data_IF_998442746704
#
_entry.id   IF_998442746704
#
_cell.length_a   1.000
_cell.length_b   1.000
_cell.length_c   1.000
_cell.angle_alpha   90.00
_cell.angle_beta   90.00
_cell.angle_gamma   90.00
#
_symmetry.space_group_name_H-M   'P 1'
#
loop_
_entity.id
_entity.type
_entity.pdbx_description
1 polymer ?
#
# COMPACT_ATOMS: atom_id res chain seq x y z
N UNK A 1 17.11 22.41 7.90
CA UNK A 1 18.05 21.84 6.66
C UNK A 1 17.17 21.47 5.89
N UNK A 2 17.42 21.20 4.50
CA UNK A 2 16.63 20.94 3.14
C UNK A 2 16.83 19.62 3.03
N UNK A 3 15.90 18.92 2.58
CA UNK A 3 16.53 17.79 1.39
C UNK A 3 16.98 17.88 0.19
N UNK A 4 18.01 17.47 -0.14
CA UNK A 4 18.87 17.80 -1.19
C UNK A 4 18.10 17.84 -2.82
N UNK A 5 16.91 16.95 -2.83
CA UNK A 5 16.40 17.31 -3.69
C UNK A 5 15.15 17.44 -3.78
N UNK A 6 14.08 18.14 -4.72
CA UNK A 6 13.07 18.34 -4.88
C UNK A 6 11.95 17.45 -5.24
N UNK A 7 10.78 18.11 -5.03
CA UNK A 7 9.58 16.39 -4.40
C UNK A 7 9.80 16.05 -5.89
N UNK A 8 9.40 16.87 -7.02
CA UNK A 8 9.77 16.37 -8.68
C UNK A 8 10.55 15.12 -8.78
N UNK A 9 11.71 15.50 -8.16
CA UNK A 9 12.85 14.44 -7.95
C UNK A 9 12.40 12.64 -7.95
N UNK A 10 11.59 12.92 -6.27
CA UNK A 10 10.94 12.03 -5.67
C UNK A 10 9.80 11.54 -6.17
N UNK A 11 8.82 11.96 -6.74
CA UNK A 11 7.93 11.37 -7.88
C UNK A 11 7.85 10.47 -8.38
N UNK A 12 9.17 11.04 -9.55
CA UNK A 12 9.29 9.99 -10.93
C UNK A 12 9.81 8.72 -10.59
N UNK A 13 10.84 8.39 -9.56
CA UNK A 13 11.31 6.79 -8.79
C UNK A 13 10.20 6.29 -7.99
N UNK A 14 9.21 6.89 -6.97
CA UNK A 14 8.21 6.76 -6.80
C UNK A 14 7.20 6.15 -7.26
N UNK A 15 6.82 6.75 -8.32
CA UNK A 15 5.62 6.13 -8.92
C UNK A 15 5.36 5.11 -10.00
N UNK A 16 6.82 5.44 -10.32
CA UNK A 16 7.62 4.40 -11.26
C UNK A 16 7.42 2.60 -10.74
N UNK A 17 8.06 2.76 -9.37
CA UNK A 17 8.35 1.31 -8.38
C UNK A 17 6.52 1.54 -7.82
N UNK A 18 5.72 1.97 -7.80
CA UNK A 18 3.99 1.79 -7.32
C UNK A 18 3.52 0.92 -8.31
N UNK A 19 3.58 1.31 -9.48
CA UNK A 19 2.82 1.22 -10.70
C UNK A 19 3.14 -0.58 -11.36
N UNK A 20 4.50 -1.20 -10.33
CA UNK A 20 4.69 -2.47 -10.77
C UNK A 20 4.05 -3.39 -11.36
N UNK A 21 4.21 -2.82 -13.06
CA UNK A 21 3.87 -3.85 -13.85
C UNK A 21 2.46 -3.24 -14.80
N UNK A 22 1.94 -2.16 -14.27
CA UNK A 22 0.88 -1.53 -14.76
C UNK A 22 1.30 0.03 -15.02
N UNK A 23 0.81 0.16 -16.15
CA UNK A 23 1.08 1.30 -17.28
C UNK A 23 -0.40 2.38 -16.67
N UNK A 24 -0.75 2.87 -16.29
CA UNK A 24 -2.41 3.45 -15.71
C UNK A 24 -1.53 4.32 -14.93
N UNK A 25 -1.47 5.36 -15.08
CA UNK A 25 -0.98 6.61 -14.44
C UNK A 25 -1.57 7.98 -15.14
N UNK A 26 -2.16 8.62 -13.88
CA UNK A 26 -2.16 10.20 -14.66
C UNK A 26 -1.68 10.92 -13.48
N UNK A 27 -0.35 12.25 -14.14
CA UNK A 27 0.12 12.99 -13.21
C UNK A 27 -0.92 14.23 -13.60
N UNK A 28 -1.39 14.74 -12.58
CA UNK A 28 -2.24 15.75 -13.20
C UNK A 28 -1.56 17.09 -13.14
N UNK A 29 -1.40 17.74 -14.27
CA UNK A 29 -0.43 19.63 -13.93
C UNK A 29 -1.85 20.30 -13.34
N UNK A 30 -0.75 21.10 -13.06
CA UNK A 30 -1.57 22.40 -11.42
C UNK A 30 -2.99 23.09 -11.37
N UNK A 31 -3.45 23.28 -12.25
CA UNK A 31 -5.29 23.09 -12.54
C UNK A 31 -5.72 21.91 -12.25
N UNK A 32 -5.48 21.08 -12.09
CA UNK A 32 -5.76 19.75 -11.58
C UNK A 32 -5.77 19.20 -10.37
N UNK A 33 -4.21 19.65 -9.65
CA UNK A 33 -3.71 19.50 -8.79
C UNK A 33 -4.42 20.69 -7.34
N UNK A 34 -4.86 21.74 -7.62
CA UNK A 34 -5.60 22.87 -7.26
C UNK A 34 -7.11 22.23 -7.35
N UNK A 35 -7.68 21.33 -7.32
CA UNK A 35 -9.05 20.64 -7.51
C UNK A 35 -9.17 19.18 -7.26
N UNK A 36 -8.06 18.42 -7.05
CA UNK A 36 -7.95 17.17 -6.22
C UNK A 36 -7.03 16.86 -5.60
N UNK A 37 -5.94 18.18 -5.09
CA UNK A 37 -5.04 18.02 -4.11
C UNK A 37 -4.19 17.00 -4.14
N UNK A 38 -4.09 15.82 -5.77
CA UNK A 38 -3.12 15.22 -5.91
C UNK A 38 -2.14 15.33 -7.23
N UNK A 39 -0.83 14.85 -6.67
CA UNK A 39 0.03 14.85 -7.87
C UNK A 39 -0.13 13.54 -8.80
N UNK A 40 -0.99 12.56 -8.37
CA UNK A 40 -0.50 11.56 -9.05
C UNK A 40 -2.18 10.52 -8.73
N UNK A 41 -2.47 9.83 -9.72
CA UNK A 41 -3.73 8.89 -9.48
C UNK A 41 -3.22 7.82 -10.24
N UNK A 42 -3.47 6.28 -9.85
CA UNK A 42 -2.90 5.19 -10.32
C UNK A 42 -3.04 3.95 -10.03
N UNK A 43 -3.06 2.65 -11.07
CA UNK A 43 -3.35 1.77 -11.03
C UNK A 43 -1.74 1.09 -9.81
N UNK A 44 -1.94 1.27 -9.03
CA UNK A 44 -0.66 0.47 -8.04
C UNK A 44 -0.97 -1.31 -7.74
N UNK A 45 -0.04 -1.94 -8.11
CA UNK A 45 0.08 -2.90 -8.34
C UNK A 45 0.98 -3.80 -7.10
N UNK A 46 2.09 -2.88 -6.63
CA UNK A 46 3.26 -2.90 -6.03
C UNK A 46 2.50 -3.77 -4.56
N UNK A 47 2.72 -5.29 -3.97
CA UNK A 47 2.65 -5.46 -2.91
C UNK A 47 3.04 -5.53 -1.70
N UNK A 48 4.20 -5.15 -2.00
CA UNK A 48 4.39 -4.50 -0.72
C UNK A 48 3.89 -3.43 -0.30
N UNK A 49 3.74 -2.28 -1.00
CA UNK A 49 2.83 -0.81 -0.54
C UNK A 49 1.75 -1.79 -0.11
N UNK A 50 0.65 -2.37 -0.48
CA UNK A 50 -0.69 -2.62 0.01
C UNK A 50 -0.53 -3.13 1.19
N UNK A 51 0.89 -4.02 1.71
CA UNK A 51 0.62 -4.73 3.23
C UNK A 51 1.32 -3.45 4.12
N UNK A 52 1.35 -2.57 4.30
CA UNK A 52 1.90 -1.53 4.79
C UNK A 52 0.62 -1.03 5.44
N UNK A 53 -0.40 -1.04 4.42
CA UNK A 53 -1.98 -0.59 4.94
C UNK A 53 -3.12 -1.85 5.24
N UNK A 54 -1.99 -3.11 5.31
CA UNK A 54 -3.02 -4.07 6.09
C UNK A 54 -3.82 -4.73 4.53
N UNK A 55 -3.82 -4.29 3.50
CA UNK A 55 -4.90 -4.86 2.56
C UNK A 55 -4.11 -5.75 1.54
N UNK A 56 -4.54 -7.26 2.54
CA UNK A 56 -4.41 -8.76 1.60
C UNK A 56 -5.07 -8.74 -0.02
N UNK A 57 -6.47 -8.03 0.02
CA UNK A 57 -6.47 -8.02 -1.34
C UNK A 57 -6.74 -6.26 -2.14
N UNK A 58 -5.74 -6.39 -3.04
CA UNK A 58 -5.67 -4.95 -3.58
C UNK A 58 -7.07 -4.42 -4.00
N UNK A 59 -6.95 -3.02 -3.78
CA UNK A 59 -8.62 -2.49 -4.45
C UNK A 59 -8.59 -3.04 -5.99
N UNK A 60 -9.73 -3.06 -6.19
CA UNK A 60 -10.00 -3.16 -7.64
C UNK A 60 -9.69 -1.93 -8.42
N UNK A 61 -9.72 -0.90 -7.56
CA UNK A 61 -9.66 0.76 -7.95
C UNK A 61 -11.39 1.01 -8.66
N UNK A 62 -11.36 2.12 -8.95
CA UNK A 62 -12.13 3.29 -9.87
C UNK A 62 -11.91 4.01 -10.94
N UNK A 63 -12.93 3.77 -11.87
CA UNK A 63 -12.73 4.80 -13.03
C UNK A 63 -12.81 6.53 -12.61
N UNK A 64 -12.23 6.67 -11.66
CA UNK A 64 -11.83 8.55 -11.91
C UNK A 64 -13.57 9.19 -12.19
N UNK A 65 -13.42 9.22 -14.16
CA UNK A 65 -14.41 10.29 -14.61
C UNK A 65 -15.92 9.19 -14.48
N UNK A 66 -15.94 8.25 -13.93
CA UNK A 66 -17.58 7.53 -13.82
C UNK A 66 -18.22 8.16 -12.37
N UNK A 67 -17.13 8.92 -11.83
CA UNK A 67 -17.83 9.15 -10.34
C UNK A 67 -18.53 10.66 -10.58
N UNK A 68 -19.31 10.56 -9.44
CA UNK A 68 -20.07 11.76 -9.67
C UNK A 68 -19.73 13.03 -8.39
N UNK A 69 -18.30 14.01 -9.59
CA UNK A 69 -18.12 15.02 -7.75
C UNK A 69 -18.23 15.59 -7.86
N UNK A 70 -19.66 16.50 -8.49
CA UNK A 70 -20.49 17.15 -7.42
C UNK A 70 -19.58 18.70 -7.19
N UNK A 71 -19.18 18.56 -5.93
CA UNK A 71 -18.72 19.64 -5.72
C UNK A 71 -17.61 20.01 -6.49
N UNK A 72 -16.60 19.00 -7.06
CA UNK A 72 -15.26 19.89 -7.84
C UNK A 72 -16.11 19.78 -9.07
N UNK A 73 -16.53 19.68 -10.01
CA UNK A 73 -17.13 19.72 -11.32
C UNK A 73 -17.83 21.49 -11.07
N UNK A 74 -18.05 22.11 -9.99
CA UNK A 74 -18.21 23.20 -9.96
C UNK A 74 -16.74 24.05 -10.19
N UNK A 75 -15.63 23.45 -9.72
CA UNK A 75 -14.76 23.86 -9.87
C UNK A 75 -14.06 23.96 -11.22
N UNK A 76 -14.42 22.90 -11.80
CA UNK A 76 -13.39 22.49 -12.96
C UNK A 76 -13.86 22.75 -14.48
N UNK A 77 -15.51 23.15 -14.36
CA UNK A 77 -15.39 23.37 -15.46
C UNK A 77 -15.95 22.53 -16.64
N UNK A 78 -16.65 21.52 -17.10
CA UNK A 78 -17.25 20.59 -17.55
C UNK A 78 -15.98 20.19 -18.86
N UNK A 79 -15.03 21.01 -19.01
CA UNK A 79 -14.17 20.59 -20.16
C UNK A 79 -13.21 19.40 -20.21
N UNK A 80 -12.21 19.45 -19.12
CA UNK A 80 -11.48 18.22 -18.50
C UNK A 80 -11.50 16.95 -18.43
N UNK A 81 -11.00 16.05 -19.07
CA UNK A 81 -11.54 14.77 -18.72
C UNK A 81 -10.72 13.87 -17.49
N UNK A 82 -11.22 13.49 -16.54
CA UNK A 82 -10.47 13.03 -15.71
C UNK A 82 -9.91 11.59 -16.55
N UNK A 83 -8.97 10.57 -15.81
CA UNK A 83 -8.59 8.94 -15.46
C UNK A 83 -9.75 8.10 -16.22
N UNK A 84 -9.42 7.81 -17.41
CA UNK A 84 -10.76 6.78 -17.77
C UNK A 84 -10.41 5.27 -17.89
N UNK A 85 -9.50 5.12 -16.87
CA UNK A 85 -9.04 3.84 -16.16
C UNK A 85 -9.09 3.77 -14.99
N UNK A 86 -8.82 1.93 -14.10
CA UNK A 86 -8.90 2.31 -12.29
C UNK A 86 -7.68 2.83 -12.12
N UNK A 87 -8.01 3.45 -11.33
CA UNK A 87 -7.28 3.86 -10.20
C UNK A 87 -7.39 3.38 -8.65
N UNK A 88 -6.76 2.97 -8.19
CA UNK A 88 -6.86 2.66 -6.67
C UNK A 88 -5.55 3.22 -5.73
N UNK A 89 -4.95 4.09 -6.33
CA UNK A 89 -4.40 4.93 -5.34
C UNK A 89 -3.97 6.32 -6.09
N UNK A 90 -4.27 7.07 -5.32
CA UNK A 90 -4.22 8.57 -5.20
C UNK A 90 -3.35 8.83 -4.40
N UNK A 91 -2.08 9.80 -4.84
CA UNK A 91 -1.10 10.25 -3.89
C UNK A 91 -0.64 11.78 -3.99
N UNK A 92 -0.40 12.32 -2.94
CA UNK A 92 0.08 13.86 -3.25
C UNK A 92 1.53 13.46 -2.61
N UNK A 93 2.66 13.56 -3.42
CA UNK A 93 3.65 13.44 -2.74
C UNK A 93 4.18 15.22 -2.08
N UNK A 94 5.31 14.55 -1.26
CA UNK A 94 5.69 15.83 -0.49
C UNK A 94 7.38 15.88 -0.42
N UNK A 95 7.85 17.11 -0.77
CA UNK A 95 9.46 17.16 0.35
C UNK A 95 9.16 17.36 1.12
N UNK A 96 10.17 15.92 1.98
CA UNK A 96 10.71 16.70 3.46
C UNK A 96 11.46 17.48 3.92
N UNK A 97 11.53 17.54 5.31
CA UNK A 97 12.38 18.46 6.22
C UNK A 97 13.02 17.68 6.82
N UNK A 98 14.05 17.29 6.55
CA UNK A 98 14.95 16.52 7.31
C UNK A 98 15.59 17.39 9.12
N UNK A 99 15.15 16.97 9.95
CA UNK A 99 15.40 17.40 11.49
C UNK A 99 16.39 16.78 12.03
N UNK A 100 17.36 17.39 13.06
CA UNK A 100 18.44 16.75 13.44
C UNK A 100 18.15 16.95 14.86
N UNK A 101 17.31 17.13 15.68
CA UNK A 101 16.63 17.04 17.04
C UNK A 101 15.35 17.25 17.05
N UNK A 102 14.86 16.43 18.43
CA UNK A 102 13.74 15.87 18.58
C UNK A 102 13.31 16.34 19.67
N UNK A 103 12.14 17.38 19.83
CA UNK A 103 11.60 17.76 21.18
C UNK A 103 11.24 16.87 21.96
N UNK A 104 11.16 17.32 23.41
CA UNK A 104 11.22 16.29 24.57
C UNK A 104 9.81 15.73 24.10
N UNK A 105 8.92 16.51 23.67
CA UNK A 105 7.76 15.02 23.12
C UNK A 105 7.97 14.30 21.90
N UNK A 106 8.57 14.59 21.00
CA UNK A 106 8.55 13.18 20.10
C UNK A 106 9.83 12.43 20.61
N UNK A 107 10.59 12.67 21.56
CA UNK A 107 11.11 12.03 21.95
C UNK A 107 10.77 10.63 22.97
N UNK A 108 9.46 11.16 23.48
CA UNK A 108 8.63 10.49 23.93
C UNK A 108 7.96 9.59 23.24
N UNK A 109 7.84 9.74 21.75
CA UNK A 109 7.36 8.41 20.88
C UNK A 109 8.40 7.87 20.40
N UNK A 110 9.66 7.90 20.65
CA UNK A 110 10.96 7.16 19.81
C UNK A 110 11.72 7.60 19.19
N UNK A 111 10.88 9.07 18.91
CA UNK A 111 12.55 9.89 17.89
C UNK A 111 13.41 10.23 18.45
N UNK A 112 14.68 9.84 17.34
CA UNK A 112 15.81 9.90 17.70
C UNK A 112 16.18 11.40 16.93
N UNK A 113 17.48 11.79 16.97
CA UNK A 113 18.07 13.25 16.39
C UNK A 113 17.83 12.99 14.77
N UNK A 114 17.72 12.46 14.05
CA UNK A 114 17.27 12.21 12.74
C UNK A 114 15.98 11.82 12.58
N UNK A 115 15.36 12.79 12.26
CA UNK A 115 13.81 12.44 11.70
C UNK A 115 13.08 13.27 10.30
N UNK A 116 12.39 13.46 9.98
CA UNK A 116 11.85 14.10 8.93
C UNK A 116 10.36 14.86 9.45
N UNK A 117 9.98 15.86 8.64
CA UNK A 117 8.75 16.15 8.47
C UNK A 117 8.37 16.98 7.51
N UNK A 118 6.53 16.84 6.73
CA UNK A 118 5.98 17.88 6.14
C UNK A 118 5.36 18.44 6.81
N UNK A 119 5.08 19.62 6.09
CA UNK A 119 3.78 20.31 6.05
C UNK A 119 2.39 20.23 5.27
N UNK A 120 1.14 20.18 5.93
CA UNK A 120 -0.03 20.03 5.80
C UNK A 120 -0.89 21.22 5.36
N UNK A 121 -0.80 21.20 4.02
CA UNK A 121 -1.66 22.85 3.85
C UNK A 121 -3.45 22.69 3.75
N UNK A 122 -3.82 23.56 4.57
CA UNK A 122 -5.64 23.08 5.02
C UNK A 122 -6.43 23.12 3.62
N UNK A 123 -6.00 24.35 2.85
CA UNK A 123 -6.99 23.40 1.51
C UNK A 123 -6.50 22.74 0.95
N UNK A 124 -5.43 22.02 0.82
CA UNK A 124 -5.06 20.91 0.23
C UNK A 124 -5.76 19.74 1.18
N UNK A 125 -5.87 19.84 2.05
CA UNK A 125 -6.11 18.57 3.15
C UNK A 125 -7.59 18.40 2.85
N UNK A 126 -8.25 19.58 2.78
CA UNK A 126 -9.85 19.50 2.98
C UNK A 126 -10.73 18.92 1.50
N UNK A 127 -9.59 18.83 0.75
CA UNK A 127 -9.77 18.56 -0.97
C UNK A 127 -9.37 17.21 -0.59
N UNK A 128 -8.68 16.75 -0.39
CA UNK A 128 -8.36 15.14 -0.14
C UNK A 128 -9.10 14.46 0.67
N UNK A 129 -9.58 15.19 1.69
CA UNK A 129 -10.27 14.45 2.79
C UNK A 129 -11.89 14.00 2.08
N UNK A 130 -12.37 15.00 0.94
CA UNK A 130 -13.36 14.89 0.72
C UNK A 130 -13.47 14.04 -0.60
N UNK A 131 -12.16 13.58 -1.44
CA UNK A 131 -11.90 12.66 -2.48
C UNK A 131 -11.98 11.45 -1.86
N UNK A 132 -11.22 10.98 -0.42
CA UNK A 132 -11.28 9.71 0.48
C UNK A 132 -12.60 9.61 0.41
N UNK A 133 -13.25 10.54 1.23
CA UNK A 133 -14.50 10.08 1.57
C UNK A 133 -15.81 9.59 0.17
N UNK A 134 -15.35 10.05 -1.16
CA UNK A 134 -16.03 9.69 -2.02
C UNK A 134 -15.76 8.27 -2.48
N UNK A 135 -14.50 8.54 -2.18
CA UNK A 135 -13.70 7.08 -2.98
C UNK A 135 -14.14 5.61 -2.04
N UNK A 136 -14.25 6.18 -0.76
CA UNK A 136 -13.96 5.30 0.57
C UNK A 136 -13.28 4.12 0.71
N UNK A 137 -13.93 2.47 0.38
CA UNK A 137 -12.58 1.89 0.16
C UNK A 137 -12.00 0.99 -1.47
N UNK A 138 -12.92 2.07 -2.27
CA UNK A 138 -12.52 1.40 -3.56
C UNK A 138 -10.63 1.76 -4.22
N UNK A 139 -10.62 3.18 -3.69
CA UNK A 139 -8.89 3.41 -3.85
C UNK A 139 -8.41 4.38 -2.46
N UNK A 140 -7.56 3.96 -2.26
CA UNK A 140 -6.92 4.74 -1.18
C UNK A 140 -6.41 6.09 -1.40
N UNK A 141 -6.32 7.02 -0.60
CA UNK A 141 -5.82 8.55 -1.10
C UNK A 141 -5.09 8.94 -0.03
N UNK A 142 -3.50 9.35 -0.51
CA UNK A 142 -2.29 9.36 0.67
C UNK A 142 -1.47 10.42 0.33
N UNK A 143 -1.17 11.01 1.59
CA UNK A 143 0.84 11.53 1.61
C UNK A 143 1.78 10.23 1.12
N UNK A 144 2.30 11.02 0.44
CA UNK A 144 4.14 9.93 0.54
C UNK A 144 5.29 11.20 0.62
N UNK A 145 6.02 10.56 1.39
CA UNK A 145 7.77 11.69 1.51
C UNK A 145 8.45 10.80 2.19
N UNK A 146 9.78 10.39 1.34
CA UNK A 146 10.94 9.60 1.65
C UNK A 146 11.43 9.96 2.90
N UNK A 147 12.04 8.82 3.75
CA UNK A 147 12.53 8.56 4.79
C UNK A 147 14.00 8.64 4.57
N UNK A 148 14.55 9.52 3.60
CA UNK A 148 15.78 10.26 3.38
C UNK A 148 15.34 11.66 2.61
N UNK A 149 16.81 12.11 2.64
CA UNK A 149 16.32 13.29 2.10
C UNK A 149 18.44 13.95 1.44
N UNK A 150 19.15 13.06 0.90
CA UNK A 150 20.06 13.39 0.10
C UNK A 150 19.84 12.67 -1.54
N UNK A 151 20.86 13.35 -2.47
CA UNK A 151 20.44 12.79 -3.65
C UNK A 151 21.26 11.45 -3.85
N UNK A 152 22.41 11.02 -2.96
CA UNK A 152 22.46 9.61 -3.03
C UNK A 152 21.89 8.67 -2.69
N UNK A 153 20.88 9.21 -1.23
CA UNK A 153 20.01 8.42 -1.03
C UNK A 153 18.93 7.75 -2.08
N UNK A 154 18.53 9.36 -3.24
CA UNK A 154 17.38 9.02 -3.83
C UNK A 154 18.13 8.31 -4.80
N UNK A 155 19.14 7.82 -5.32
CA UNK A 155 19.86 7.67 -6.35
C UNK A 155 19.93 6.41 -6.15
N UNK A 156 20.59 5.78 -5.13
CA UNK A 156 20.57 4.16 -4.41
C UNK A 156 19.48 3.47 -4.40
N UNK A 157 18.14 4.30 -3.52
CA UNK A 157 17.05 3.38 -3.25
C UNK A 157 16.41 3.65 -5.10
N UNK A 158 16.76 4.44 -5.92
CA UNK A 158 15.59 4.57 -7.46
C UNK A 158 16.47 3.62 -7.89
N UNK A 159 18.26 2.82 -8.22
CA UNK A 159 19.06 2.00 -9.06
C UNK A 159 18.09 0.84 -8.43
N UNK A 160 18.23 0.57 -6.96
CA UNK A 160 17.72 -0.70 -6.36
C UNK A 160 16.42 -0.93 -6.03
N UNK A 161 15.24 -0.39 -6.76
CA UNK A 161 13.80 -0.36 -6.87
C UNK A 161 13.65 -0.59 -4.85
N UNK A 162 13.64 0.28 -4.80
CA UNK A 162 13.35 0.16 -2.79
C UNK A 162 12.98 1.67 -2.33
N UNK A 163 12.53 2.55 -3.25
CA UNK A 163 11.92 3.81 -2.95
C UNK A 163 11.06 3.61 -1.89
N UNK A 164 9.77 2.98 -2.35
CA UNK A 164 8.01 2.34 -1.27
C UNK A 164 8.76 2.15 -0.05
N UNK A 165 10.14 1.34 0.04
CA UNK A 165 10.40 1.04 0.91
C UNK A 165 11.22 1.64 1.81
N UNK A 166 11.61 2.83 1.31
CA UNK A 166 12.61 3.72 2.16
C UNK A 166 11.68 5.27 1.92
N UNK A 167 10.29 4.96 1.83
CA UNK A 167 9.20 6.17 2.22
C UNK A 167 8.11 5.94 3.35
N UNK A 168 7.68 6.99 3.66
CA UNK A 168 6.90 7.07 4.53
C UNK A 168 5.64 8.24 4.05
N UNK A 169 4.50 6.75 4.36
CA UNK A 169 3.13 6.91 4.07
C UNK A 169 2.25 7.56 4.89
N UNK A 170 0.92 7.92 4.62
CA UNK A 170 -0.13 8.08 6.03
C UNK A 170 -1.72 8.68 4.93
N UNK A 171 -2.07 7.93 5.26
CA UNK A 171 -3.82 8.00 4.63
C UNK A 171 -4.02 9.79 5.29
N UNK A 172 -5.15 10.25 3.98
CA UNK A 172 -5.32 11.57 4.49
C UNK A 172 -6.41 12.03 5.20
N UNK A 173 -6.71 10.82 5.69
CA UNK A 173 -8.19 10.83 7.00
C UNK A 173 -7.07 10.67 8.46
N UNK A 174 -6.27 10.33 8.32
CA UNK A 174 -5.89 10.25 9.78
C UNK A 174 -5.09 11.91 10.07
N UNK A 175 -4.83 12.33 9.02
CA UNK A 175 -4.42 14.10 9.30
C UNK A 175 -5.39 15.14 9.49
N UNK A 176 -6.64 14.77 9.92
CA UNK A 176 -7.91 16.06 9.75
C UNK A 176 -7.31 16.38 11.29
N UNK A 177 -7.39 18.13 11.05
CA UNK A 177 -6.78 19.28 12.01
C UNK A 177 -5.30 19.06 12.05
N UNK A 178 -4.31 18.23 11.60
CA UNK A 178 -3.50 18.72 11.77
C UNK A 178 -1.92 19.13 10.75
N UNK A 179 -1.29 20.07 11.30
CA UNK A 179 -0.54 21.05 10.11
C UNK A 179 0.72 20.14 9.90
N UNK A 180 1.42 19.37 10.84
CA UNK A 180 2.33 18.64 10.24
C UNK A 180 2.65 16.90 10.43
N UNK A 181 3.04 16.22 9.88
CA UNK A 181 3.57 14.99 10.17
C UNK A 181 5.16 14.70 10.47
N UNK A 182 5.48 14.42 11.49
CA UNK A 182 6.57 13.90 11.59
C UNK A 182 6.82 12.27 11.88
N UNK A 183 7.70 11.51 11.22
CA UNK A 183 8.32 10.92 11.10
C UNK A 183 9.78 10.05 11.14
N UNK A 184 10.31 9.07 11.42
CA UNK A 184 11.88 8.86 11.62
C UNK A 184 11.82 7.62 10.96
N UNK A 185 10.86 7.25 10.33
CA UNK A 185 11.45 5.46 9.74
C UNK A 185 10.04 5.52 8.21
N UNK A 186 10.82 4.59 7.65
CA UNK A 186 9.88 4.29 6.43
C UNK A 186 8.66 3.34 6.94
N UNK A 187 7.42 3.40 6.07
CA UNK A 187 6.34 2.71 6.91
C UNK A 187 5.01 3.49 6.20
N UNK A 188 4.61 3.53 7.54
CA UNK A 188 2.98 4.15 7.53
C UNK A 188 3.44 5.07 9.00
N UNK A 189 3.80 4.50 10.03
CA UNK A 189 3.83 5.40 11.65
C UNK A 189 4.70 6.79 11.64
N UNK A 190 4.06 7.57 12.35
CA UNK A 190 4.43 8.52 12.63
C UNK A 190 3.72 9.26 13.83
N UNK A 191 3.59 10.65 13.92
CA UNK A 191 3.36 11.63 14.91
C UNK A 191 2.82 12.80 14.20
N UNK A 192 1.30 12.77 14.22
CA UNK A 192 0.94 14.23 13.46
C UNK A 192 0.82 15.23 14.72
N UNK A 193 0.87 16.69 14.08
CA UNK A 193 0.96 17.88 15.14
C UNK A 193 0.12 18.32 15.05
N UNK A 194 -0.71 19.18 15.99
CA UNK A 194 -1.81 20.26 16.32
C UNK A 194 -1.91 19.94 17.67
N UNK A 195 -2.10 19.29 18.36
CA UNK A 195 -2.30 18.67 19.73
C UNK A 195 -1.67 16.74 19.02
N UNK A 196 -0.37 16.62 19.89
CA UNK A 196 0.07 14.99 19.70
C UNK A 196 -0.67 13.53 19.69
N UNK A 197 -0.92 13.42 18.38
CA UNK A 197 -2.01 11.83 18.37
C UNK A 197 -0.50 10.83 17.80
N UNK A 198 -0.43 9.85 18.31
CA UNK A 198 0.63 8.92 17.83
C UNK A 198 -0.44 7.92 17.29
N UNK A 199 -0.39 7.73 15.68
CA UNK A 199 -1.16 7.06 14.92
C UNK A 199 -0.33 5.51 14.52
N UNK A 200 -0.73 4.61 14.98
CA UNK A 200 -0.15 3.45 14.46
C UNK A 200 -1.20 2.32 13.75
N UNK A 201 -1.30 1.95 12.98
CA UNK A 201 -2.55 1.11 11.59
C UNK A 201 -2.47 -0.12 12.64
N UNK A 202 -2.48 -0.90 12.57
CA UNK A 202 -2.66 -2.48 13.61
C UNK A 202 -1.24 -3.10 13.61
N UNK A 203 -1.11 -3.06 14.61
CA UNK A 203 0.80 -3.63 14.63
C UNK A 203 0.58 -4.99 14.56
N UNK A 204 1.41 -6.12 13.49
CA UNK A 204 1.71 -7.55 13.40
C UNK A 204 1.83 -8.17 14.68
N UNK A 205 2.11 -7.54 15.85
CA UNK A 205 2.39 -8.48 16.94
C UNK A 205 0.84 -9.11 17.70
N UNK A 206 -0.04 -7.39 17.55
CA UNK A 206 -1.68 -7.59 17.94
C UNK A 206 -2.18 -8.53 17.43
N UNK A 207 -2.05 -8.96 15.82
CA UNK A 207 -2.58 -9.79 15.29
C UNK A 207 -1.91 -11.20 15.34
N UNK A 208 -0.64 -11.28 15.88
CA UNK A 208 -0.28 -12.18 16.11
C UNK A 208 -0.68 -13.08 17.67
N UNK A 209 -0.94 -12.35 18.55
CA UNK A 209 -0.98 -12.42 20.01
C UNK A 209 -2.62 -12.65 19.94
N UNK A 210 -3.56 -12.14 19.01
CA UNK A 210 -5.08 -12.46 18.95
C UNK A 210 -4.96 -13.84 18.00
N UNK A 211 -3.95 -14.39 17.28
CA UNK A 211 -4.66 -15.85 16.60
C UNK A 211 -3.78 -16.69 17.53
N UNK A 212 -2.67 -16.32 18.32
CA UNK A 212 -2.00 -17.33 19.51
C UNK A 212 -3.09 -17.57 20.63
N UNK A 213 -3.97 -16.66 20.54
CA UNK A 213 -5.62 -16.66 21.50
C UNK A 213 -6.51 -17.93 20.90
N UNK A 214 -6.47 -17.55 19.27
CA UNK A 214 -7.21 -18.80 18.58
C UNK A 214 -7.02 -20.22 18.32
N UNK A 215 -5.11 -20.11 18.43
CA UNK A 215 -4.91 -21.41 18.11
C UNK A 215 -4.85 -22.88 19.48
N UNK A 216 -5.61 -23.03 20.32
CA UNK A 216 -5.75 -23.29 21.66
C UNK A 216 -6.76 -24.34 21.67
N UNK A 217 -7.15 -24.44 20.35
CA UNK A 217 -8.91 -25.71 20.15
C UNK A 217 -7.46 -26.37 19.32
N UNK A 218 -7.87 -27.92 19.69
CA UNK A 218 -6.86 -28.86 19.64
C UNK A 218 -7.44 -29.15 18.04
N UNK A 219 -7.17 -28.41 16.61
CA UNK A 219 -7.58 -28.92 15.67
C UNK A 219 -6.31 -29.51 14.55
N UNK A 220 -6.20 -30.77 14.15
CA UNK A 220 -5.14 -31.66 13.73
C UNK A 220 -4.56 -30.19 12.82
N UNK A 221 -3.67 -30.55 12.66
CA UNK A 221 -2.84 -29.34 11.47
C UNK A 221 -2.92 -30.32 9.90
N UNK A 222 -3.05 -31.24 10.12
CA UNK A 222 -2.87 -32.30 8.57
C UNK A 222 -4.54 -32.20 8.22
N UNK A 223 -5.21 -32.01 9.08
CA UNK A 223 -6.67 -31.59 8.54
C UNK A 223 -6.55 -29.97 8.10
N UNK A 224 -6.39 -29.28 8.93
CA UNK A 224 -6.71 -27.59 8.28
C UNK A 224 -5.35 -27.88 7.13
N UNK A 225 -4.49 -28.66 7.15
CA UNK A 225 -3.86 -28.22 5.82
C UNK A 225 -4.33 -28.63 4.36
N UNK A 226 -4.97 -30.01 4.44
CA UNK A 226 -6.23 -30.29 3.43
C UNK A 226 -7.27 -29.89 3.41
N UNK A 227 -7.96 -29.36 3.96
CA UNK A 227 -8.72 -28.21 4.52
C UNK A 227 -8.84 -27.05 2.64
N UNK A 228 -7.47 -26.27 3.84
CA UNK A 228 -6.71 -25.19 2.78
C UNK A 228 -6.35 -25.67 1.48
N UNK A 229 -5.62 -26.55 1.44
CA UNK A 229 -5.55 -26.90 0.09
C UNK A 229 -6.54 -27.28 -1.34
N UNK A 230 -7.58 -28.05 -0.47
CA UNK A 230 -8.69 -28.18 -0.79
C UNK A 230 -9.96 -26.70 -1.46
N UNK A 231 -9.99 -25.95 -0.49
CA UNK A 231 -10.89 -24.77 -0.86
C UNK A 231 -9.54 -23.80 -1.81
N UNK A 232 -8.54 -24.20 -1.28
CA UNK A 232 -7.57 -23.19 -2.40
C UNK A 232 -7.73 -23.59 -4.21
N UNK A 233 -7.90 -25.08 -4.31
CA UNK A 233 -8.47 -25.71 -5.68
C UNK A 233 -9.52 -25.34 -6.10
N UNK A 234 -10.47 -25.69 -5.15
CA UNK A 234 -12.07 -25.47 -5.90
C UNK A 234 -11.90 -23.62 -6.02
N UNK A 235 -11.64 -22.63 -5.43
CA UNK A 235 -11.59 -21.28 -5.43
C UNK A 235 -10.92 -20.67 -6.72
N UNK A 236 -9.76 -21.48 -6.83
CA UNK A 236 -9.38 -21.26 -8.58
C UNK A 236 -9.71 -22.07 -9.59
N UNK A 237 -10.62 -23.25 -9.37
CA UNK A 237 -11.22 -23.53 -10.84
C UNK A 237 -12.62 -22.73 -11.18
N UNK A 238 -13.02 -22.15 -9.77
CA UNK A 238 -14.60 -21.54 -10.40
C UNK A 238 -14.02 -20.12 -10.87
N UNK A 239 -12.51 -19.69 -10.77
CA UNK A 239 -12.29 -18.46 -11.78
C UNK A 239 -11.66 -18.65 -12.55
N UNK A 240 -10.68 -20.04 -12.99
CA UNK A 240 -9.55 -19.94 -13.90
C UNK A 240 -10.03 -19.73 -15.44
N UNK A 241 -10.91 -19.19 -15.74
CA UNK A 241 -11.96 -18.71 -17.14
C UNK A 241 -11.14 -17.43 -16.94
N UNK A 242 -11.23 -16.62 -16.52
CA UNK A 242 -11.14 -14.85 -16.13
C UNK A 242 -9.67 -14.66 -15.11
N UNK A 243 -9.03 -15.27 -14.90
CA UNK A 243 -7.96 -15.50 -13.86
C UNK A 243 -6.86 -16.04 -14.35
N UNK A 244 -5.69 -15.50 -15.17
CA UNK A 244 -4.68 -15.81 -15.06
C UNK A 244 -3.49 -16.57 -13.89
N UNK A 245 -4.29 -16.27 -12.57
CA UNK A 245 -2.86 -16.83 -11.61
C UNK A 245 -3.90 -17.78 -11.25
N UNK A 246 -4.93 -18.18 -11.28
CA UNK A 246 -5.56 -19.00 -10.52
C UNK A 246 -5.22 -20.72 -11.98
N UNK A 247 -5.37 -19.93 -13.37
CA UNK A 247 -5.25 -20.95 -14.50
C UNK A 247 -3.42 -21.37 -14.30
N UNK A 248 -2.90 -20.82 -14.19
CA UNK A 248 -1.38 -20.57 -14.03
C UNK A 248 -0.87 -21.71 -12.46
N UNK A 249 -2.02 -21.18 -11.29
CA UNK A 249 -1.53 -22.08 -10.43
C UNK A 249 -2.36 -23.93 -10.86
N UNK A 250 -3.55 -23.94 -11.63
CA UNK A 250 -4.07 -25.44 -11.73
C UNK A 250 -3.01 -25.92 -12.92
N UNK A 251 -2.37 -25.53 -13.45
CA UNK A 251 -1.48 -25.81 -14.02
C UNK A 251 -0.39 -26.66 -13.53
N UNK A 252 -0.13 -25.56 -12.69
CA UNK A 252 1.26 -26.34 -11.82
C UNK A 252 1.07 -27.31 -10.68
N UNK A 253 -0.32 -27.30 -10.14
CA UNK A 253 -0.90 -28.51 -9.32
C UNK A 253 -0.95 -29.41 -9.84
N UNK A 254 -1.68 -29.51 -11.12
CA UNK A 254 -1.58 -30.81 -12.04
C UNK A 254 -0.53 -31.14 -12.03
N UNK A 255 0.67 -30.66 -12.09
CA UNK A 255 2.00 -31.34 -12.26
C UNK A 255 2.51 -32.00 -11.36
N UNK A 256 2.63 -31.08 -10.03
CA UNK A 256 2.53 -31.44 -8.47
C UNK A 256 1.66 -33.16 -7.95
N UNK A 257 0.50 -32.97 -8.75
CA UNK A 257 -0.36 -34.03 -7.83
C UNK A 257 0.17 -35.79 -9.04
N UNK A 258 0.71 -35.19 -10.31
CA UNK A 258 1.15 -36.06 -10.81
C UNK A 258 2.64 -37.19 -10.28
N UNK A 259 3.28 -36.25 -9.70
CA UNK A 259 4.53 -36.42 -8.68
C UNK A 259 4.17 -36.99 -7.62
N UNK A 260 2.92 -36.58 -6.71
CA UNK A 260 2.36 -37.52 -5.49
C UNK A 260 2.34 -38.62 -6.07
N UNK A 261 1.27 -39.31 -7.33
CA UNK A 261 1.09 -40.42 -7.18
C UNK A 261 2.40 -41.86 -7.71
N UNK A 262 3.43 -40.90 -8.36
CA UNK A 262 4.63 -41.49 -8.58
C UNK A 262 5.08 -41.81 -7.35
N UNK A 263 5.63 -40.92 -6.38
CA UNK A 263 6.57 -41.02 -5.09
C UNK A 263 5.64 -41.11 -3.69
N UNK A 264 4.48 -41.26 -3.82
CA UNK A 264 3.81 -41.75 -2.46
C UNK A 264 3.88 -40.63 -1.35
N UNK A 265 4.33 -39.45 -1.61
CA UNK A 265 4.16 -38.83 -0.74
C UNK A 265 3.43 -37.66 0.09
N UNK A 266 2.60 -38.71 1.17
CA UNK A 266 1.47 -38.35 1.92
C UNK A 266 1.71 -36.79 2.88
N UNK A 267 0.57 -36.07 3.16
CA UNK A 267 0.76 -34.90 3.46
C UNK A 267 1.77 -33.93 3.88
N UNK A 268 2.69 -33.76 2.51
CA UNK A 268 3.75 -32.71 1.87
C UNK A 268 2.79 -32.43 0.98
N UNK A 269 2.23 -33.54 0.29
CA UNK A 269 1.55 -32.40 -1.10
C UNK A 269 0.64 -31.63 -0.79
N UNK A 270 -0.22 -31.40 0.40
CA UNK A 270 -1.21 -30.15 0.89
C UNK A 270 -0.01 -29.15 0.56
N UNK A 271 0.54 -29.28 1.80
CA UNK A 271 1.60 -28.21 2.31
C UNK A 271 2.15 -27.87 0.65
N UNK A 272 2.88 -28.60 -0.01
CA UNK A 272 3.43 -27.91 -1.48
C UNK A 272 2.39 -27.41 -2.47
N UNK A 273 1.40 -27.50 -2.19
CA UNK A 273 -0.11 -27.29 -2.98
C UNK A 273 -0.20 -26.03 -2.67
N UNK A 274 -0.22 -25.63 -1.57
CA UNK A 274 -0.46 -24.56 -0.71
C UNK A 274 0.47 -23.43 -0.66
N UNK A 275 1.68 -23.88 -0.57
CA UNK A 275 2.81 -23.21 -0.72
C UNK A 275 2.69 -22.79 -2.41
N UNK A 276 2.77 -23.85 -3.24
CA UNK A 276 2.44 -23.54 -4.57
C UNK A 276 1.68 -22.23 -4.76
N UNK A 277 0.27 -22.21 -4.46
CA UNK A 277 -0.72 -21.25 -4.38
C UNK A 277 0.19 -20.04 -3.75
N UNK A 278 0.43 -19.99 -2.51
CA UNK A 278 1.31 -18.66 -2.21
C UNK A 278 2.51 -17.88 -2.69
N UNK A 279 3.18 -18.89 -3.74
CA UNK A 279 4.24 -18.49 -4.31
C UNK A 279 3.50 -17.89 -5.79
N UNK A 280 2.31 -18.64 -6.14
CA UNK A 280 2.15 -18.10 -7.91
C UNK A 280 1.28 -16.61 -7.27
N UNK A 281 0.20 -16.88 -6.31
CA UNK A 281 -0.58 -15.73 -6.12
C UNK A 281 0.46 -14.45 -5.26
N UNK A 282 1.53 -14.70 -5.01
CA UNK A 282 2.46 -14.03 -4.65
C UNK A 282 2.49 -13.43 -2.96
N UNK A 283 2.34 -14.27 -1.95
CA UNK A 283 1.21 -14.41 -0.64
C UNK A 283 2.55 -14.89 -0.13
N UNK A 284 2.90 -14.20 0.88
CA UNK A 284 3.88 -15.40 2.45
C UNK A 284 3.33 -15.83 3.30
N UNK A 285 2.90 -17.19 3.25
CA UNK A 285 3.01 -18.06 4.37
C UNK A 285 3.50 -18.09 5.74
N UNK A 286 2.76 -17.67 6.68
CA UNK A 286 3.61 -17.74 7.93
C UNK A 286 3.09 -18.71 8.49
N UNK A 287 3.88 -19.62 8.80
CA UNK A 287 3.56 -20.87 10.03
C UNK A 287 4.12 -21.00 10.92
N UNK A 288 2.99 -20.75 12.13
CA UNK A 288 3.10 -20.49 13.50
C UNK A 288 3.32 -22.05 14.41
#
# INVERSE_FOLDING_TARGET
MKAEFEEKDFEAPLYNELRFGSHRIATPGQVFEGKFGIDAALEAEHPLFWDLFGYYDIPKGVVLDHLRWGFMWRKLGRKRRLPTFNTNLLIQAKRPTPLSRASSLLKGYGFSSKHWRFEITDHQQEILEKVSHNLRRKALVIYAAPAFHTLDDLYNHTEAQMVVENSNFVKVERLHNHKQWNYYQAGTSGVAHSEPEFIEDVSLNSMIEQMGEFGQENENASENLRYLHKMTVEACQEIQDHNPIAKYYLRLHGRLMRLDEVYEIEETIHYSAFNLFCNVAKLKWLVV
#
